data_IF_459017960763
#
_entry.id   IF_459017960763
#
_cell.length_a   1.000
_cell.length_b   1.000
_cell.length_c   1.000
_cell.angle_alpha   90.00
_cell.angle_beta   90.00
_cell.angle_gamma   90.00
#
_symmetry.space_group_name_H-M   'P 1'
#
loop_
_entity.id
_entity.type
_entity.pdbx_description
1 polymer ?
#
# COMPACT_ATOMS: atom_id res chain seq x y z
N UNK A 1 -3.16 -1.20 -89.83
CA UNK A 1 -2.69 -1.09 -88.58
C UNK A 1 -2.12 0.01 -87.63
N UNK A 2 -2.48 1.30 -88.51
CA UNK A 2 -2.15 2.26 -87.32
C UNK A 2 -3.37 3.01 -86.41
N UNK A 3 -4.62 2.44 -86.77
CA UNK A 3 -5.79 2.87 -85.85
C UNK A 3 -5.81 2.14 -84.28
N UNK A 4 -4.94 0.77 -84.62
CA UNK A 4 -4.82 0.00 -83.28
C UNK A 4 -4.01 0.48 -82.34
N UNK A 5 -2.89 1.04 -82.59
CA UNK A 5 -1.49 1.28 -82.22
C UNK A 5 -2.05 3.06 -81.64
N UNK A 6 -3.14 3.57 -82.20
CA UNK A 6 -3.00 4.96 -81.74
C UNK A 6 -4.08 4.63 -80.43
N UNK A 7 -4.65 3.77 -80.62
CA UNK A 7 -6.41 3.51 -79.26
C UNK A 7 -5.42 2.73 -78.48
N UNK A 8 -4.64 2.15 -78.71
CA UNK A 8 -3.61 1.63 -77.14
C UNK A 8 -3.18 2.42 -76.72
N UNK A 9 -2.42 3.30 -77.47
CA UNK A 9 -1.48 4.16 -77.01
C UNK A 9 -2.79 5.75 -76.12
N UNK A 10 -3.70 5.59 -76.54
CA UNK A 10 -4.58 6.26 -75.81
C UNK A 10 -4.93 5.87 -74.35
N UNK A 11 -5.63 4.80 -74.56
CA UNK A 11 -5.68 3.95 -73.16
C UNK A 11 -4.93 3.83 -72.53
N UNK A 12 -3.29 3.74 -72.71
CA UNK A 12 -2.30 3.71 -71.96
C UNK A 12 -2.15 5.15 -71.70
N UNK A 13 -2.46 6.22 -72.14
CA UNK A 13 -2.35 7.61 -71.07
C UNK A 13 -3.57 7.74 -70.30
N UNK A 14 -4.76 7.26 -70.12
CA UNK A 14 -5.65 7.59 -69.78
C UNK A 14 -5.39 6.61 -68.58
N UNK A 15 -5.03 5.36 -69.03
CA UNK A 15 -4.39 4.59 -67.42
C UNK A 15 -3.34 5.19 -66.73
N UNK A 16 -2.51 5.80 -67.34
CA UNK A 16 -1.63 6.54 -66.72
C UNK A 16 -2.13 7.96 -65.87
N UNK A 17 -2.99 8.65 -66.85
CA UNK A 17 -3.53 10.02 -66.01
C UNK A 17 -4.25 9.63 -64.83
N UNK A 18 -5.09 7.90 -64.79
CA UNK A 18 -5.55 7.83 -63.74
C UNK A 18 -4.26 7.10 -62.23
N UNK A 19 -3.51 6.46 -62.47
CA UNK A 19 -2.66 6.29 -61.68
C UNK A 19 -1.85 8.01 -61.22
N UNK A 20 -1.47 8.75 -62.21
CA UNK A 20 -1.29 9.70 -61.54
C UNK A 20 -2.41 10.65 -60.20
N UNK A 21 -3.18 10.62 -60.67
CA UNK A 21 -4.57 11.29 -60.31
C UNK A 21 -4.56 10.26 -58.58
N UNK A 22 -4.63 9.08 -58.57
CA UNK A 22 -4.44 8.32 -57.48
C UNK A 22 -3.12 8.23 -56.60
N UNK A 23 -2.28 8.81 -57.51
CA UNK A 23 -0.63 8.80 -56.22
C UNK A 23 -0.92 10.44 -55.74
N UNK A 24 -1.06 11.28 -56.18
CA UNK A 24 -1.56 12.95 -55.86
C UNK A 24 -2.22 12.37 -55.23
N UNK A 25 -3.92 11.77 -55.15
CA UNK A 25 -4.38 11.96 -54.14
C UNK A 25 -4.09 11.28 -52.46
N UNK A 26 -3.03 9.81 -52.86
CA UNK A 26 -2.44 9.50 -51.78
C UNK A 26 -0.84 10.22 -51.08
N UNK A 27 -0.82 11.22 -51.92
CA UNK A 27 0.24 12.02 -51.54
C UNK A 27 -0.17 13.33 -51.03
N UNK A 28 -1.72 13.99 -50.80
CA UNK A 28 -2.06 15.14 -50.30
C UNK A 28 -2.80 14.23 -49.19
N UNK A 29 -3.34 12.81 -48.79
CA UNK A 29 -3.45 12.45 -47.78
C UNK A 29 -2.89 12.26 -46.61
N UNK A 30 -1.47 11.71 -47.16
CA UNK A 30 -0.04 11.24 -46.11
C UNK A 30 0.37 12.40 -45.89
N UNK A 31 -0.10 13.49 -46.63
CA UNK A 31 0.32 14.99 -46.29
C UNK A 31 -0.68 15.64 -45.03
N UNK A 32 -1.80 15.29 -44.97
CA UNK A 32 -2.78 16.14 -44.00
C UNK A 32 -2.44 14.77 -42.81
N UNK A 33 -2.28 13.98 -42.98
CA UNK A 33 -1.84 12.72 -41.82
C UNK A 33 -0.90 12.88 -40.96
N UNK A 34 0.61 13.71 -41.85
CA UNK A 34 1.76 14.09 -41.33
C UNK A 34 1.27 15.67 -40.63
N UNK A 35 0.16 16.30 -40.91
CA UNK A 35 0.51 18.07 -40.22
C UNK A 35 -0.23 17.27 -39.01
N UNK A 36 -1.52 16.35 -39.00
CA UNK A 36 -2.47 16.06 -37.69
C UNK A 36 -1.73 15.09 -37.03
N UNK A 37 -0.33 14.06 -37.24
CA UNK A 37 0.24 13.61 -36.35
C UNK A 37 1.05 14.35 -35.79
N UNK A 38 1.73 15.60 -36.14
CA UNK A 38 2.86 17.09 -36.04
C UNK A 38 1.79 17.20 -34.93
N UNK A 39 0.64 18.02 -34.92
CA UNK A 39 0.20 18.60 -34.09
C UNK A 39 -0.23 17.40 -32.73
N UNK A 40 -0.35 16.13 -32.60
CA UNK A 40 -0.82 15.31 -31.37
C UNK A 40 0.38 14.99 -30.98
N UNK A 41 1.67 14.90 -31.94
CA UNK A 41 3.10 14.88 -31.01
C UNK A 41 3.39 16.20 -30.39
N UNK A 42 3.25 17.27 -30.19
CA UNK A 42 3.60 18.66 -29.71
C UNK A 42 2.80 18.93 -28.70
N UNK A 43 1.24 17.98 -28.43
CA UNK A 43 0.17 17.89 -27.53
C UNK A 43 0.93 17.34 -26.82
N UNK A 44 0.97 16.05 -26.90
CA UNK A 44 1.70 14.88 -26.36
C UNK A 44 2.65 15.28 -25.39
N UNK A 45 3.79 16.01 -26.58
CA UNK A 45 4.82 16.82 -25.76
C UNK A 45 4.79 17.71 -24.30
N UNK A 46 4.00 18.33 -24.79
CA UNK A 46 3.67 18.93 -23.46
C UNK A 46 2.74 18.52 -22.16
N UNK A 47 2.42 17.89 -22.59
CA UNK A 47 1.53 16.88 -21.40
C UNK A 47 2.94 15.93 -20.36
N UNK A 48 3.58 15.04 -21.76
CA UNK A 48 4.73 14.94 -20.96
C UNK A 48 5.44 15.92 -20.06
N UNK A 49 5.70 16.55 -20.34
CA UNK A 49 6.60 17.73 -19.90
C UNK A 49 6.45 18.41 -18.41
N UNK A 50 4.56 18.31 -18.47
CA UNK A 50 4.05 18.49 -17.58
C UNK A 50 4.22 17.56 -16.01
N UNK A 51 3.68 16.06 -17.05
CA UNK A 51 4.09 14.95 -15.93
C UNK A 51 5.39 15.00 -15.30
N UNK A 52 5.80 15.25 -16.04
CA UNK A 52 7.75 14.93 -15.36
C UNK A 52 7.41 16.08 -14.26
N UNK A 53 7.51 16.89 -14.19
CA UNK A 53 7.49 18.46 -13.70
C UNK A 53 6.92 18.04 -11.84
N UNK A 54 5.21 17.20 -12.65
CA UNK A 54 4.71 16.97 -11.29
C UNK A 54 5.28 15.40 -10.41
N UNK A 55 5.90 14.56 -10.94
CA UNK A 55 6.65 13.52 -10.77
C UNK A 55 7.92 14.49 -9.66
N UNK A 56 8.61 15.53 -10.37
CA UNK A 56 10.00 16.21 -9.87
C UNK A 56 9.15 16.47 -8.32
N UNK A 57 8.15 17.38 -8.27
CA UNK A 57 7.60 18.21 -7.53
C UNK A 57 7.11 17.14 -6.58
N UNK A 58 6.65 16.20 -6.53
CA UNK A 58 5.90 15.02 -5.86
C UNK A 58 7.03 14.44 -4.96
N UNK A 59 8.34 13.97 -5.81
CA UNK A 59 9.54 13.30 -5.41
C UNK A 59 10.20 14.30 -4.49
N UNK A 60 10.30 15.72 -4.39
CA UNK A 60 11.09 16.68 -3.74
C UNK A 60 9.96 16.45 -2.33
N UNK A 61 8.98 16.40 -2.51
CA UNK A 61 7.85 16.46 -1.37
C UNK A 61 8.07 15.24 -0.93
N UNK A 62 8.31 13.89 -1.25
CA UNK A 62 8.18 12.50 -0.61
C UNK A 62 9.90 12.95 0.19
N UNK A 63 10.48 13.23 -0.01
CA UNK A 63 12.06 13.70 0.60
C UNK A 63 12.01 14.35 1.30
N UNK A 64 11.05 15.83 1.37
CA UNK A 64 11.05 16.52 3.14
C UNK A 64 10.14 15.90 3.84
N UNK A 65 9.24 15.20 3.38
CA UNK A 65 8.21 14.51 4.18
C UNK A 65 9.18 13.40 4.92
N UNK A 66 9.92 12.62 4.12
CA UNK A 66 11.08 11.08 4.24
C UNK A 66 11.99 11.56 5.43
N UNK A 67 12.66 13.20 5.62
CA UNK A 67 13.63 13.34 6.65
C UNK A 67 12.76 14.09 7.67
N UNK A 68 12.40 13.33 8.60
CA UNK A 68 12.37 13.22 10.31
C UNK A 68 13.48 12.86 11.12
N UNK A 69 14.73 13.76 10.49
CA UNK A 69 15.68 13.44 11.47
C UNK A 69 15.66 13.79 12.75
N UNK A 70 14.58 14.73 13.19
CA UNK A 70 14.68 15.04 14.52
C UNK A 70 13.03 14.99 14.94
N UNK A 71 12.55 13.99 14.48
CA UNK A 71 11.35 13.47 15.62
C UNK A 71 11.59 12.42 15.72
N UNK A 72 11.71 11.58 17.22
CA UNK A 72 12.01 10.14 17.32
C UNK A 72 10.44 9.57 16.96
N UNK A 73 10.47 8.83 15.97
CA UNK A 73 8.90 8.37 15.23
C UNK A 73 8.02 8.13 16.88
N UNK A 74 7.39 9.20 16.24
CA UNK A 74 5.99 9.19 17.39
C UNK A 74 5.62 7.66 17.27
N UNK A 75 5.23 6.67 16.53
CA UNK A 75 5.49 5.36 16.10
C UNK A 75 5.61 4.45 16.67
N UNK A 76 7.22 4.99 17.06
CA UNK A 76 8.30 3.92 17.76
C UNK A 76 7.77 4.21 19.55
N UNK A 77 7.86 5.35 19.83
CA UNK A 77 7.50 5.86 21.60
C UNK A 77 5.89 4.96 21.54
N UNK A 78 5.39 5.29 21.02
CA UNK A 78 3.97 4.69 20.99
C UNK A 78 3.58 3.12 21.08
N UNK A 79 4.18 2.20 19.95
CA UNK A 79 4.55 1.02 19.78
C UNK A 79 5.43 0.60 20.84
N UNK A 80 6.12 1.32 21.69
CA UNK A 80 6.98 1.18 23.28
C UNK A 80 5.89 0.60 24.26
N UNK A 81 4.89 2.10 24.17
CA UNK A 81 4.05 2.46 25.52
C UNK A 81 3.06 1.60 24.95
N UNK A 82 2.48 1.00 23.88
CA UNK A 82 1.52 -0.20 23.66
C UNK A 82 1.89 -1.56 24.41
N UNK A 83 3.30 -1.55 24.23
CA UNK A 83 3.91 -2.86 24.74
C UNK A 83 4.19 -3.12 25.93
N UNK A 84 4.78 -1.93 26.74
CA UNK A 84 4.75 -1.59 28.14
C UNK A 84 3.43 -2.09 28.93
N UNK A 85 2.56 -1.31 27.99
CA UNK A 85 0.87 -1.49 28.70
C UNK A 85 0.27 -3.06 28.64
N UNK A 86 0.37 -3.70 27.39
CA UNK A 86 0.24 -5.26 27.25
C UNK A 86 0.75 -5.95 28.24
N UNK A 87 2.12 -5.62 28.84
CA UNK A 87 2.76 -6.78 29.59
C UNK A 87 2.44 -6.16 31.11
N UNK A 88 2.08 -5.03 31.35
CA UNK A 88 1.29 -4.54 32.76
C UNK A 88 0.23 -5.13 32.80
N UNK A 89 -0.59 -5.35 31.56
CA UNK A 89 -1.86 -6.32 31.18
C UNK A 89 -1.81 -7.51 31.21
N UNK A 90 -0.91 -8.47 31.46
CA UNK A 90 -0.42 -9.87 31.26
C UNK A 90 -0.36 -10.48 32.47
N UNK A 91 -0.95 -11.49 33.09
CA UNK A 91 -0.57 -12.61 33.95
C UNK A 91 1.22 -12.70 34.00
N UNK A 92 1.82 -12.29 34.93
CA UNK A 92 3.29 -12.76 34.67
C UNK A 92 3.84 -14.22 35.36
N UNK A 93 2.45 -15.24 35.77
CA UNK A 93 2.78 -16.53 35.61
C UNK A 93 2.58 -16.82 34.84
N UNK A 94 2.07 -16.54 33.34
CA UNK A 94 2.35 -17.21 32.06
C UNK A 94 2.63 -16.44 31.58
N UNK A 95 2.57 -14.89 31.02
CA UNK A 95 3.27 -14.16 30.29
C UNK A 95 2.59 -14.20 29.02
N UNK A 96 0.98 -14.49 28.85
CA UNK A 96 -0.08 -15.22 28.06
C UNK A 96 -1.12 -14.69 27.93
N UNK A 97 -1.56 -14.79 29.24
CA UNK A 97 -3.03 -14.63 29.52
C UNK A 97 -3.39 -12.89 30.12
N UNK A 98 -4.73 -12.37 30.16
CA UNK A 98 -4.45 -11.16 30.55
C UNK A 98 -5.01 -11.35 32.01
N UNK A 99 -4.71 -10.51 32.90
CA UNK A 99 -5.26 -10.48 34.63
C UNK A 99 -6.27 -10.25 34.39
N UNK A 100 -7.14 -10.93 35.17
CA UNK A 100 -8.87 -11.13 35.66
C UNK A 100 -9.05 -12.07 36.84
N UNK A 101 -7.86 -12.28 37.68
CA UNK A 101 -7.80 -12.64 39.13
C UNK A 101 -6.86 -12.30 40.24
N UNK A 102 -7.71 -11.77 41.36
CA UNK A 102 -6.89 -11.22 42.61
C UNK A 102 -6.56 -11.91 43.88
N UNK A 103 -5.40 -12.56 44.19
CA UNK A 103 -5.79 -12.89 45.41
C UNK A 103 -6.03 -12.43 47.07
N UNK A 104 -7.00 -12.23 47.55
CA UNK A 104 -7.18 -11.59 48.58
C UNK A 104 -6.17 -11.10 49.87
N UNK A 105 -4.77 -12.31 49.40
CA UNK A 105 -4.68 -12.39 51.26
C UNK A 105 -3.73 -11.20 51.02
N UNK A 106 -3.03 -11.02 49.25
CA UNK A 106 -1.98 -9.77 49.51
C UNK A 106 -1.54 -9.75 48.26
N UNK A 107 -3.12 -9.19 47.48
CA UNK A 107 -3.81 -8.29 46.45
C UNK A 107 -2.79 -8.00 45.36
N UNK A 108 -2.16 -9.46 44.90
CA UNK A 108 -1.58 -9.91 44.09
C UNK A 108 -2.16 -10.66 42.25
N UNK A 109 -2.37 -9.76 41.71
CA UNK A 109 -3.35 -10.13 40.65
C UNK A 109 -2.85 -10.76 39.19
N UNK A 110 -3.18 -12.11 38.80
CA UNK A 110 -2.50 -13.06 38.01
C UNK A 110 -4.12 -13.34 37.05
N UNK A 111 -3.89 -14.30 35.74
CA UNK A 111 -4.95 -14.70 35.37
C UNK A 111 -5.91 -15.59 36.39
N UNK A 112 -7.20 -15.96 36.20
CA UNK A 112 -7.61 -16.77 37.03
C UNK A 112 -7.25 -18.32 36.63
N UNK A 113 -7.19 -18.55 35.52
CA UNK A 113 -6.64 -19.97 35.06
C UNK A 113 -5.26 -20.53 36.34
N UNK A 114 -4.23 -19.72 36.05
CA UNK A 114 -2.94 -19.89 36.81
C UNK A 114 -3.18 -20.08 38.40
N UNK A 115 -4.32 -18.87 39.12
CA UNK A 115 -4.67 -19.34 40.38
C UNK A 115 -5.38 -20.38 40.97
N UNK A 116 -6.33 -20.46 39.88
CA UNK A 116 -7.25 -21.69 40.24
C UNK A 116 -6.53 -23.23 39.96
N UNK A 117 -5.61 -23.28 38.90
CA UNK A 117 -4.52 -24.87 38.50
C UNK A 117 -3.55 -24.49 39.80
N UNK A 118 -3.04 -23.84 40.38
CA UNK A 118 -2.60 -23.65 41.58
C UNK A 118 -3.22 -24.24 43.01
N UNK A 119 -4.15 -23.84 43.25
CA UNK A 119 -5.35 -24.03 44.21
C UNK A 119 -5.81 -25.42 44.11
N UNK A 120 -5.88 -26.21 42.43
CA UNK A 120 -6.76 -27.58 42.84
C UNK A 120 -5.36 -28.49 43.01
N UNK A 121 -3.89 -28.09 42.08
CA UNK A 121 -2.61 -29.10 41.86
C UNK A 121 -2.30 -28.74 44.18
N UNK A 122 -2.91 -27.92 44.72
CA UNK A 122 -2.47 -27.74 46.23
C UNK A 122 -1.40 -26.53 46.19
N UNK A 123 -0.65 -26.09 44.94
CA UNK A 123 0.51 -25.15 45.60
C UNK A 123 -0.34 -24.12 45.78
N UNK A 124 -0.68 -23.63 46.88
CA UNK A 124 -1.75 -22.48 47.43
C UNK A 124 -0.94 -21.19 48.55
N UNK A 125 0.40 -20.78 47.42
CA UNK A 125 1.18 -19.91 47.29
C UNK A 125 1.29 -18.91 46.60
N UNK A 126 0.83 -17.64 47.37
CA UNK A 126 0.93 -16.60 45.90
C UNK A 126 2.08 -16.59 45.10
N UNK A 127 1.97 -16.76 43.64
CA UNK A 127 3.70 -16.75 42.69
C UNK A 127 4.61 -15.57 43.21
N UNK A 128 4.12 -14.61 43.66
CA UNK A 128 4.70 -13.43 43.65
C UNK A 128 5.55 -12.94 44.79
N UNK A 129 4.29 -13.09 46.36
CA UNK A 129 5.42 -12.92 47.29
C UNK A 129 5.22 -14.79 48.11
N UNK A 130 4.73 -15.60 48.02
CA UNK A 130 5.02 -16.54 48.54
C UNK A 130 3.46 -16.51 50.17
N UNK A 131 2.77 -16.15 50.06
CA UNK A 131 1.59 -15.79 51.14
C UNK A 131 0.82 -17.30 50.73
N UNK A 132 0.41 -17.54 51.62
CA UNK A 132 -0.93 -18.66 51.30
C UNK A 132 -2.32 -18.29 51.57
N UNK A 133 -3.11 -18.86 50.37
CA UNK A 133 -4.34 -18.85 50.00
C UNK A 133 -5.05 -19.78 49.96
N UNK A 134 -6.02 -19.84 50.27
CA UNK A 134 -7.26 -20.74 50.65
C UNK A 134 -8.26 -20.53 49.52
N UNK A 135 -9.46 -21.41 49.54
CA UNK A 135 -10.64 -21.25 48.51
C UNK A 135 -11.30 -19.98 48.53
N UNK A 136 -11.25 -19.50 49.71
CA UNK A 136 -12.16 -18.49 49.59
C UNK A 136 -11.39 -16.90 49.43
N UNK A 137 -9.80 -17.05 48.91
CA UNK A 137 -8.90 -15.76 48.90
C UNK A 137 -8.25 -15.26 47.69
N UNK A 138 -9.34 -15.62 46.48
CA UNK A 138 -9.25 -15.58 45.59
C UNK A 138 -10.65 -15.12 44.80
N UNK A 139 -10.53 -14.32 43.52
CA UNK A 139 -11.69 -14.03 43.21
C UNK A 139 -11.68 -13.33 42.06
N UNK A 140 -12.29 -13.69 40.69
CA UNK A 140 -12.08 -12.78 39.42
C UNK A 140 -12.65 -11.08 39.77
N UNK A 141 -11.97 -10.74 38.80
CA UNK A 141 -11.97 -9.01 38.63
C UNK A 141 -11.96 -8.77 37.01
N UNK A 142 -12.71 -7.65 37.05
CA UNK A 142 -12.80 -7.20 35.00
C UNK A 142 -12.02 -5.91 35.42
N UNK A 143 -10.35 -5.74 34.83
CA UNK A 143 -9.64 -4.76 34.50
C UNK A 143 -9.88 -3.79 32.88
N UNK A 144 -10.87 -4.81 32.11
CA UNK A 144 -10.33 -3.83 30.71
C UNK A 144 -11.20 -5.30 29.32
#
# INVERSE_FOLDING_TARGET
MNKRKAMEAAQLADDLKAQLELAQKKLHDFQDEIVENSVTKEKDMFNFKRAQEDISRLRRKLETTKKPDNVPKCDEILMEEIKDYKARLTCPCCNMRKKDAVLTKCFHVFCFECVKTRYDTRQRKCPKCNAAFGANDFHRIYIG
#
